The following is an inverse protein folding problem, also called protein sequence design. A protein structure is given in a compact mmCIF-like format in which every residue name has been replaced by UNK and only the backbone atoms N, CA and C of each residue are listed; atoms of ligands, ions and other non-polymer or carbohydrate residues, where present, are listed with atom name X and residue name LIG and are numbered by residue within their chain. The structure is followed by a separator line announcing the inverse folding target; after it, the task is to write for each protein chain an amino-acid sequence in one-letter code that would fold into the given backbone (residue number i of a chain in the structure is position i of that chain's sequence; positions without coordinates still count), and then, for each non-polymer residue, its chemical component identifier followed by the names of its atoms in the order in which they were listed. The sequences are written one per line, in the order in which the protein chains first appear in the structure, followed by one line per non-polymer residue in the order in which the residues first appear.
data_IF_553935138186
#
_entry.id   IF_553935138186
#
_cell.length_a   1.000
_cell.length_b   1.000
_cell.length_c   1.000
_cell.angle_alpha   90.00
_cell.angle_beta   90.00
_cell.angle_gamma   90.00
#
_symmetry.space_group_name_H-M   'P 1'
#
loop_
_entity.id
_entity.type
_entity.pdbx_description
1 polymer ?
#
# COMPACT_ATOMS: atom_id res chain seq x y z
N UNK A 1 15.84 -14.75 -4.80
CA UNK A 1 14.67 -14.35 -4.69
C UNK A 1 13.82 -14.65 -5.55
N UNK A 2 12.51 -15.39 -5.77
CA UNK A 2 11.84 -16.12 -6.14
C UNK A 2 10.92 -15.67 -6.88
N UNK A 3 10.62 -15.25 -8.03
CA UNK A 3 9.30 -14.19 -8.27
C UNK A 3 8.09 -15.24 -8.53
N UNK A 4 7.45 -14.61 -7.84
CA UNK A 4 5.82 -14.33 -8.17
C UNK A 4 5.26 -13.31 -8.18
N UNK A 5 5.61 -12.19 -9.23
CA UNK A 5 5.59 -11.06 -9.38
C UNK A 5 4.66 -10.21 -8.27
N UNK A 6 4.99 -9.52 -7.56
CA UNK A 6 4.61 -8.37 -6.49
C UNK A 6 3.43 -7.80 -6.56
N UNK A 7 2.31 -7.55 -6.43
CA UNK A 7 1.21 -6.75 -6.72
C UNK A 7 1.95 -5.54 -6.68
N UNK A 8 2.13 -4.81 -8.48
CA UNK A 8 2.91 -3.90 -8.63
C UNK A 8 3.10 -2.80 -7.57
N UNK A 9 4.06 -2.77 -6.59
CA UNK A 9 3.79 -1.40 -5.37
C UNK A 9 3.39 -0.13 -6.20
N UNK A 10 3.28 0.17 -7.31
CA UNK A 10 2.61 1.10 -8.01
C UNK A 10 1.25 0.86 -7.92
N UNK A 11 0.18 -0.02 -7.46
CA UNK A 11 -0.92 -0.16 -7.48
C UNK A 11 -1.41 -0.08 -6.01
N UNK A 12 -0.15 -0.37 -5.05
CA UNK A 12 -1.00 -0.10 -3.82
C UNK A 12 -0.73 1.64 -3.83
N UNK A 13 0.13 2.08 -4.85
CA UNK A 13 0.14 3.86 -4.39
C UNK A 13 -0.50 4.44 -5.03
N UNK A 14 -1.28 3.77 -5.96
CA UNK A 14 -2.55 4.73 -6.65
C UNK A 14 -3.45 4.57 -5.44
N UNK A 15 -3.94 3.18 -4.93
CA UNK A 15 -4.64 3.49 -3.57
C UNK A 15 -4.38 4.02 -2.41
N UNK A 16 -3.60 4.40 -2.02
CA UNK A 16 -3.05 5.32 -0.85
C UNK A 16 -3.14 6.83 -1.60
N UNK A 17 -3.12 7.24 -2.79
CA UNK A 17 -3.28 8.14 -3.19
C UNK A 17 -4.88 8.93 -3.39
N UNK A 18 -5.46 7.52 -3.49
CA UNK A 18 -6.95 7.58 -3.90
C UNK A 18 -7.91 7.67 -2.67
N UNK A 19 -7.06 7.47 -1.41
CA UNK A 19 -7.91 7.44 0.00
C UNK A 19 -8.21 6.19 -0.04
N UNK A 20 -8.26 4.64 -0.82
CA UNK A 20 -8.99 3.56 -0.77
C UNK A 20 -8.39 2.74 0.00
N UNK A 21 -9.43 1.96 0.65
CA UNK A 21 -8.32 0.49 1.37
C UNK A 21 -8.62 -0.42 0.55
N UNK A 22 -6.85 -0.96 1.28
CA UNK A 22 -6.54 -1.91 0.44
C UNK A 22 -6.95 -3.34 1.49
N UNK A 23 -7.47 -4.93 0.73
CA UNK A 23 -7.74 -5.81 1.50
C UNK A 23 -6.72 -6.84 0.05
N UNK A 24 -5.42 -7.03 0.93
CA UNK A 24 -4.66 -7.81 0.39
C UNK A 24 -4.64 -8.97 0.37
N UNK A 25 -4.79 -10.18 -0.37
CA UNK A 25 -4.73 -11.69 0.15
C UNK A 25 -3.55 -12.32 -0.66
N UNK A 26 -2.79 -12.41 0.17
CA UNK A 26 -1.25 -13.23 0.01
C UNK A 26 -1.19 -13.62 1.04
N UNK A 27 0.10 -14.62 0.84
CA UNK A 27 0.89 -15.67 1.74
C UNK A 27 1.68 -14.22 2.63
N UNK A 28 2.17 -14.51 4.45
CA UNK A 28 2.84 -13.64 4.65
C UNK A 28 3.97 -13.24 4.23
N UNK A 29 4.57 -12.54 4.92
CA UNK A 29 5.84 -11.60 4.50
C UNK A 29 6.03 -11.12 2.81
N UNK A 30 4.95 -10.56 2.63
CA UNK A 30 5.36 -9.75 1.32
C UNK A 30 5.62 -8.33 1.76
N UNK A 31 6.20 -7.75 0.56
CA UNK A 31 6.51 -6.13 0.76
C UNK A 31 5.10 -5.35 0.74
N UNK A 32 4.24 -6.16 -0.31
CA UNK A 32 2.71 -5.28 -0.11
C UNK A 32 2.19 -5.44 1.22
N UNK A 33 1.86 -6.19 1.78
CA UNK A 33 1.67 -6.41 3.15
C UNK A 33 2.37 -5.54 4.47
N UNK A 34 3.58 -5.41 4.28
CA UNK A 34 4.39 -4.54 4.91
C UNK A 34 4.17 -3.10 4.78
N UNK A 35 3.91 -2.49 3.41
CA UNK A 35 3.45 -1.10 3.32
C UNK A 35 2.17 -0.73 3.66
N UNK A 36 1.22 -1.84 3.72
CA UNK A 36 -0.03 -1.30 3.68
C UNK A 36 -0.45 -1.63 5.24
N UNK A 37 0.38 -2.57 5.83
CA UNK A 37 0.19 -2.68 7.29
C UNK A 37 1.14 -1.07 8.23
N UNK A 38 2.17 -0.60 7.14
CA UNK A 38 2.72 0.45 7.89
C UNK A 38 1.88 1.73 7.55
N UNK A 39 1.19 2.04 7.15
CA UNK A 39 0.56 2.77 6.39
C UNK A 39 -1.01 2.99 7.05
N UNK A 40 -0.94 1.71 7.50
CA UNK A 40 -2.73 1.35 7.93
C UNK A 40 -3.56 1.79 6.97
N UNK A 41 -3.23 1.42 5.84
CA UNK A 41 -3.87 1.44 4.46
C UNK A 41 -5.39 0.15 4.38
N UNK A 42 -5.58 -0.78 5.10
CA UNK A 42 -6.00 -1.85 4.75
C UNK A 42 -5.56 -3.11 5.61
N UNK A 43 -6.37 -4.41 5.20
CA UNK A 43 -6.38 -5.06 6.01
C UNK A 43 -5.65 -6.51 5.06
N UNK A 44 -4.61 -7.16 5.93
CA UNK A 44 -3.86 -8.38 5.20
C UNK A 44 -4.67 -9.46 5.75
N UNK A 45 -4.39 -10.28 4.64
CA UNK A 45 -5.12 -11.99 4.69
C UNK A 45 -4.15 -13.42 4.24
N UNK A 46 -4.29 -13.79 4.74
CA UNK A 46 -3.46 -15.11 4.01
C UNK A 46 -4.84 -16.12 3.09
N UNK A 47 -4.30 -15.90 2.09
CA UNK A 47 -5.03 -16.59 1.13
C UNK A 47 -5.56 -17.99 1.01
N UNK A 48 -5.39 -18.58 2.30
CA UNK A 48 -5.63 -20.25 2.33
C UNK A 48 -6.77 -19.32 3.68
N UNK A 49 -7.31 -18.41 4.08
CA UNK A 49 -7.88 -17.75 5.32
C UNK A 49 -9.66 -17.21 4.89
N UNK A 50 -10.04 -18.10 4.13
CA UNK A 50 -11.67 -18.22 3.59
C UNK A 50 -12.61 -17.66 4.41
N UNK A 51 -12.29 -17.38 5.92
CA UNK A 51 -13.15 -16.72 7.02
C UNK A 51 -12.45 -15.23 7.24
N UNK A 52 -11.17 -15.66 7.22
CA UNK A 52 -11.01 -14.11 7.40
C UNK A 52 -11.13 -13.10 6.25
N UNK A 53 -10.97 -13.58 5.29
CA UNK A 53 -11.42 -12.61 3.72
C UNK A 53 -12.42 -12.33 4.19
N UNK A 54 -13.79 -13.27 4.14
CA UNK A 54 -14.89 -12.78 4.36
C UNK A 54 -15.39 -11.51 5.20
N UNK A 55 -14.70 -11.92 6.63
CA UNK A 55 -14.87 -10.51 7.79
C UNK A 55 -14.31 -9.24 7.53
N UNK A 56 -12.81 -9.57 6.39
CA UNK A 56 -11.90 -8.50 6.09
C UNK A 56 -12.97 -7.38 4.95
N UNK A 57 -13.84 -8.22 4.04
CA UNK A 57 -14.62 -7.49 3.13
C UNK A 57 -15.69 -6.96 3.73
N UNK A 58 -16.59 -7.48 4.52
CA UNK A 58 -17.64 -6.80 5.55
C UNK A 58 -16.79 -5.72 6.69
N UNK A 59 -15.65 -5.91 6.97
CA UNK A 59 -14.62 -4.58 7.66
C UNK A 59 -14.70 -3.37 6.70
N UNK A 60 -14.20 -3.68 5.89
CA UNK A 60 -13.70 -2.48 4.66
C UNK A 60 -14.91 -2.08 4.27
N UNK A 61 -16.12 -2.67 3.78
CA UNK A 61 -17.46 -1.94 3.65
C UNK A 61 -17.99 -1.17 4.79
N UNK A 62 -17.85 -1.41 5.49
CA UNK A 62 -18.74 -0.88 6.62
C UNK A 62 -17.61 0.05 7.16
N UNK A 63 -16.52 0.10 7.08
CA UNK A 63 -15.73 1.06 8.23
C UNK A 63 -14.41 1.42 7.49
N UNK A 64 -14.52 1.51 5.93
CA UNK A 64 -13.62 2.20 4.91
C UNK A 64 -12.94 3.54 5.24
N UNK A 65 -12.91 4.50 6.00
CA UNK A 65 -12.41 5.28 6.42
C UNK A 65 -11.60 4.81 7.97
N UNK A 66 -11.37 4.07 8.39
CA UNK A 66 -10.28 3.33 9.06
C UNK A 66 -9.20 2.88 8.83
N UNK A 67 -9.04 2.44 7.38
CA UNK A 67 -8.16 1.90 6.60
C UNK A 67 -7.70 2.80 5.51
N UNK A 68 -7.72 4.06 5.83
CA UNK A 68 -7.02 4.87 4.72
C UNK A 68 -5.77 5.44 5.00
N UNK A 69 -5.06 5.11 4.01
CA UNK A 69 -3.18 5.55 4.41
C UNK A 69 -3.33 6.52 4.91
N UNK A 70 -2.20 6.80 5.94
CA UNK A 70 -2.18 7.62 7.09
C UNK A 70 -1.10 8.88 6.26
N UNK A 71 -0.54 8.00 5.29
CA UNK A 71 0.42 9.61 4.59
C UNK A 71 0.44 9.29 2.70
N UNK A 72 -0.67 9.53 2.25
CA UNK A 72 -0.69 9.11 0.98
C UNK A 72 0.13 10.31 0.51
N UNK A 73 1.16 11.88 0.82
CA UNK A 73 1.49 12.91 0.60
C UNK A 73 2.94 12.07 -0.14
N UNK A 74 2.62 11.33 0.90
CA UNK A 74 4.57 10.39 0.51
C UNK A 74 4.50 9.36 -0.98
N UNK A 75 3.02 9.46 -1.70
CA UNK A 75 3.62 8.41 -2.52
C UNK A 75 3.17 9.13 -3.68
N UNK A 76 2.80 10.46 -3.81
CA UNK A 76 2.42 11.27 -4.43
C UNK A 76 3.60 11.31 -6.13
N UNK A 77 3.36 11.32 -7.35
CA UNK A 77 4.66 11.10 -8.21
C UNK A 77 5.24 12.67 -8.41
N UNK A 78 4.28 13.59 -8.08
CA UNK A 78 5.06 14.95 -7.94
C UNK A 78 6.14 15.67 -6.82
N UNK A 79 5.72 14.89 -5.88
CA UNK A 79 6.50 15.16 -4.52
C UNK A 79 7.91 14.29 -4.84
N UNK A 80 7.88 13.12 -5.38
CA UNK A 80 9.14 11.96 -5.36
C UNK A 80 10.15 12.53 -6.87
N UNK A 81 9.45 13.48 -7.51
CA UNK A 81 10.36 14.24 -8.65
C UNK A 81 11.03 15.42 -8.38
N UNK A 82 10.22 16.13 -6.97
CA UNK A 82 10.47 17.63 -6.91
C UNK A 82 11.93 16.81 -5.95
N UNK A 83 11.97 16.19 -4.66
CA UNK A 83 13.04 15.61 -4.05
C UNK A 83 14.03 15.25 -4.63
N UNK A 84 13.84 14.87 -5.68
CA UNK A 84 14.80 13.84 -6.70
C UNK A 84 15.80 15.13 -7.29
N UNK A 85 14.86 16.16 -7.88
CA UNK A 85 15.11 17.03 -8.46
C UNK A 85 16.25 17.99 -7.51
N UNK A 86 15.92 18.02 -6.10
CA UNK A 86 16.64 18.46 -4.77
C UNK A 86 18.09 18.01 -4.63
N UNK A 87 17.84 16.88 -4.84
CA UNK A 87 19.04 16.26 -4.74
C UNK A 87 20.11 16.45 -5.93
N UNK A 88 20.21 15.90 -6.67
CA UNK A 88 20.45 15.75 -8.24
C UNK A 88 21.53 17.83 -7.96
N UNK A 89 20.47 18.65 -7.87
CA UNK A 89 21.57 20.01 -7.76
C UNK A 89 22.70 20.07 -6.52
N UNK A 90 22.05 19.12 -5.60
CA UNK A 90 23.33 19.28 -4.60
C UNK A 90 24.00 18.18 -5.11
N UNK A 91 24.51 17.00 -5.70
CA UNK A 91 25.18 16.62 -6.18
C UNK A 91 25.87 17.57 -7.21
N UNK A 92 25.67 18.04 -8.19
CA UNK A 92 26.35 19.07 -9.34
C UNK A 92 26.89 20.17 -8.82
N UNK A 93 26.58 20.55 -7.53
CA UNK A 93 27.42 21.98 -6.88
C UNK A 93 28.67 21.06 -6.61
#
# INVERSE_FOLDING_TARGET
RNGIGDVSTAKIYEYFGAKKPILLIAPPGTEAEYLIEKEHAGICVNNSDTTGIKKAIFELLNNPKKYICKHPEKYQWERNFRILEEKIEIVLK
#
